data_IF_402914215103
#
_entry.id   IF_402914215103
#
_cell.length_a   1.000
_cell.length_b   1.000
_cell.length_c   1.000
_cell.angle_alpha   90.00
_cell.angle_beta   90.00
_cell.angle_gamma   90.00
#
_symmetry.space_group_name_H-M   'P 1'
#
loop_
_entity.id
_entity.type
_entity.pdbx_description
1 polymer ?
#
# COMPACT_ATOMS: atom_id res chain seq x y z
N UNK A 1 7.16 -10.86 3.58
CA UNK A 1 7.40 -9.19 3.00
C UNK A 1 7.45 -9.34 1.83
N UNK A 2 8.28 -10.10 0.77
CA UNK A 2 7.92 -10.60 -0.75
C UNK A 2 6.69 -10.83 -1.14
N UNK A 3 5.90 -11.90 -0.73
CA UNK A 3 4.42 -12.52 -1.05
C UNK A 3 3.37 -11.39 -0.86
N UNK A 4 3.21 -10.95 0.48
CA UNK A 4 2.36 -9.23 -0.05
C UNK A 4 2.44 -8.58 -0.83
N UNK A 5 3.87 -8.16 -1.25
CA UNK A 5 3.88 -6.97 -2.46
C UNK A 5 3.72 -7.68 -3.88
N UNK A 6 4.44 -9.21 -4.19
CA UNK A 6 3.81 -9.88 -4.93
C UNK A 6 2.09 -10.13 -5.14
N UNK A 7 1.43 -9.65 -4.08
CA UNK A 7 0.07 -10.01 -3.77
C UNK A 7 -0.87 -8.69 -4.26
N UNK A 8 -0.23 -7.85 -3.66
CA UNK A 8 -0.80 -5.99 -3.93
C UNK A 8 -0.35 -5.97 -5.45
N UNK A 9 1.14 -6.56 -6.33
CA UNK A 9 0.93 -6.23 -7.39
C UNK A 9 0.00 -6.75 -8.51
N UNK A 10 -0.22 -8.11 -8.30
CA UNK A 10 -1.24 -8.42 -8.99
C UNK A 10 -2.66 -8.46 -9.04
N UNK A 11 -2.96 -6.78 -7.94
CA UNK A 11 -4.31 -5.79 -8.01
C UNK A 11 -3.71 -4.77 -8.46
N UNK A 12 -2.62 -4.46 -8.92
CA UNK A 12 -2.64 -2.99 -9.02
C UNK A 12 -3.52 -2.45 -9.91
N UNK A 13 -3.48 -3.37 -11.04
CA UNK A 13 -4.18 -2.71 -12.30
C UNK A 13 -5.74 -2.43 -11.60
N UNK A 14 -6.51 -3.05 -10.45
CA UNK A 14 -7.88 -2.69 -10.55
C UNK A 14 -8.07 -1.58 -9.48
N UNK A 15 -9.94 -1.64 -9.64
CA UNK A 15 -9.93 -0.07 -9.06
C UNK A 15 -9.35 -0.25 -7.26
N UNK A 16 -7.99 0.35 -6.29
CA UNK A 16 -7.73 0.54 -5.37
C UNK A 16 -8.97 0.79 -4.07
N UNK A 17 -10.23 0.93 -4.47
CA UNK A 17 -11.37 1.01 -3.60
C UNK A 17 -11.70 -0.60 -3.57
N UNK A 18 -11.26 -1.76 -4.44
CA UNK A 18 -11.81 -2.66 -4.60
C UNK A 18 -11.66 -3.59 -3.08
N UNK A 19 -12.76 -4.52 -3.13
CA UNK A 19 -12.80 -5.54 -2.10
C UNK A 19 -11.66 -6.28 -1.67
N UNK A 20 -10.98 -6.92 -3.21
CA UNK A 20 -9.58 -7.53 -3.31
C UNK A 20 -8.82 -6.16 -2.80
N UNK A 21 -8.98 -5.16 -3.30
CA UNK A 21 -7.52 -4.35 -3.02
C UNK A 21 -7.36 -3.98 -1.22
N UNK A 22 -8.68 -3.67 -1.19
CA UNK A 22 -9.06 -3.54 0.41
C UNK A 22 -8.49 -4.69 1.67
N UNK A 23 -8.97 -5.23 1.25
CA UNK A 23 -8.31 -6.75 1.88
C UNK A 23 -6.61 -7.19 2.02
N UNK A 24 -6.20 -6.51 1.06
CA UNK A 24 -4.70 -6.79 0.81
C UNK A 24 -4.11 -5.89 1.40
N UNK A 25 -4.61 -4.37 1.57
CA UNK A 25 -3.89 -3.19 2.19
C UNK A 25 -4.58 -3.67 3.53
N UNK A 26 -5.53 -3.97 4.37
CA UNK A 26 -5.74 -4.30 5.18
C UNK A 26 -4.70 -5.21 6.34
N UNK A 27 -4.37 -6.11 5.13
CA UNK A 27 -2.91 -6.99 5.89
C UNK A 27 -2.03 -6.60 5.31
N UNK A 28 -1.90 -5.65 4.79
CA UNK A 28 -0.47 -5.09 4.54
C UNK A 28 -0.67 -3.86 5.87
N UNK A 29 -1.10 -2.89 6.41
CA UNK A 29 -1.51 -2.29 7.27
C UNK A 29 -1.52 -3.26 8.93
N UNK A 30 -2.12 -4.61 8.65
CA UNK A 30 -1.73 -4.83 10.28
C UNK A 30 -0.66 -5.34 10.03
N UNK A 31 0.39 -5.96 8.94
CA UNK A 31 1.56 -6.14 9.01
C UNK A 31 2.80 -5.00 9.78
N UNK A 32 2.34 -3.71 9.25
CA UNK A 32 3.37 -2.95 9.79
C UNK A 32 2.62 -2.32 10.86
N UNK A 33 1.89 -2.75 11.55
CA UNK A 33 1.29 -2.62 13.30
C UNK A 33 1.94 -3.31 14.02
N UNK A 34 3.10 -4.84 13.29
CA UNK A 34 4.03 -5.29 14.21
C UNK A 34 5.17 -4.65 14.62
N UNK A 35 5.47 -3.71 14.00
CA UNK A 35 6.87 -2.69 14.09
C UNK A 35 6.62 -1.72 14.38
N UNK A 36 5.13 -0.81 14.60
CA UNK A 36 5.21 0.18 15.04
C UNK A 36 3.63 0.88 15.36
N UNK A 37 2.93 1.59 15.82
CA UNK A 37 1.31 1.83 15.62
C UNK A 37 1.11 3.03 15.05
N UNK A 38 0.65 2.70 13.80
CA UNK A 38 0.16 3.37 13.04
C UNK A 38 -1.42 3.46 13.04
N UNK A 39 -1.47 5.01 12.84
CA UNK A 39 -2.71 5.28 12.86
C UNK A 39 -3.38 5.12 11.00
N UNK A 40 -4.69 5.21 11.14
CA UNK A 40 -4.76 5.09 9.57
C UNK A 40 -4.53 6.31 8.85
N UNK A 41 -4.31 7.28 9.13
CA UNK A 41 -3.46 8.86 8.81
C UNK A 41 -2.20 8.43 8.48
N UNK A 42 -1.20 8.18 9.54
CA UNK A 42 -0.16 7.68 9.54
C UNK A 42 0.35 6.90 8.49
N UNK A 43 -0.36 6.23 8.47
CA UNK A 43 -1.01 4.76 6.80
C UNK A 43 -1.28 5.76 5.64
N UNK A 44 -1.98 6.38 5.80
CA UNK A 44 -1.97 7.50 4.66
C UNK A 44 -0.48 8.27 3.88
N UNK A 45 0.05 8.94 5.69
CA UNK A 45 1.21 9.52 4.75
C UNK A 45 2.24 8.83 4.71
N UNK A 46 2.29 7.47 5.47
CA UNK A 46 3.09 6.63 4.56
C UNK A 46 3.26 6.21 2.85
N UNK A 47 2.09 6.25 2.71
CA UNK A 47 1.61 6.12 1.17
C UNK A 47 2.23 6.98 0.16
N UNK A 48 1.97 8.74 0.77
CA UNK A 48 2.10 9.73 0.11
C UNK A 48 4.10 9.32 0.07
N UNK A 49 4.83 9.26 0.97
CA UNK A 49 6.26 8.48 1.30
C UNK A 49 6.98 7.99 0.19
N UNK A 50 6.10 6.80 -0.58
CA UNK A 50 6.21 6.30 -1.25
C UNK A 50 6.73 6.26 -2.55
N UNK A 51 5.84 7.32 -2.96
CA UNK A 51 5.91 8.38 -4.36
C UNK A 51 6.73 9.54 -4.55
N UNK A 52 6.69 10.17 -3.04
CA UNK A 52 7.20 11.18 -3.02
C UNK A 52 8.93 11.30 -2.99
N UNK A 53 9.65 10.25 -2.99
CA UNK A 53 11.02 9.71 -2.97
C UNK A 53 11.21 8.48 -3.78
N UNK A 54 11.91 8.67 -5.18
CA UNK A 54 12.01 7.90 -6.34
C UNK A 54 12.83 6.31 -5.20
N UNK A 55 13.38 6.27 -4.42
CA UNK A 55 14.39 5.62 -4.14
C UNK A 55 13.31 4.13 -3.41
N UNK A 56 11.86 5.13 -2.82
CA UNK A 56 10.88 3.88 -2.47
C UNK A 56 10.13 3.49 -3.38
N UNK A 57 9.97 4.09 -4.78
CA UNK A 57 9.11 3.90 -5.59
C UNK A 57 9.99 3.09 -6.32
N UNK A 58 11.26 2.73 -6.65
CA UNK A 58 12.09 2.04 -7.62
C UNK A 58 12.08 0.93 -6.43
N UNK A 59 12.18 0.23 -5.01
CA UNK A 59 12.11 -0.37 -4.28
C UNK A 59 10.72 -1.14 -4.40
N UNK A 60 9.62 -0.08 -4.15
CA UNK A 60 8.19 -1.16 -4.66
C UNK A 60 8.07 -1.68 -6.15
N UNK A 61 7.92 -0.40 -7.01
CA UNK A 61 7.72 -0.97 -8.24
C UNK A 61 8.43 -1.89 -8.75
N UNK A 62 9.83 -2.71 -8.14
CA UNK A 62 10.11 -4.05 -8.17
C UNK A 62 9.49 -5.17 -8.18
N UNK A 63 8.64 -4.62 -7.93
CA UNK A 63 7.20 -6.15 -7.90
C UNK A 63 5.79 -5.68 -8.62
N UNK A 64 5.95 -4.63 -9.46
CA UNK A 64 5.49 -4.76 -10.95
C UNK A 64 5.36 -3.05 -11.04
N UNK A 65 5.65 -2.35 -12.07
CA UNK A 65 5.87 -0.75 -12.21
C UNK A 65 4.11 -0.45 -11.87
N UNK A 66 3.77 1.07 -11.48
CA UNK A 66 3.07 1.46 -11.10
C UNK A 66 2.48 0.94 -9.27
N UNK A 67 3.17 0.09 -8.59
CA UNK A 67 2.63 0.04 -7.64
C UNK A 67 2.59 0.46 -6.24
N UNK A 68 3.82 1.19 -6.67
CA UNK A 68 3.54 2.22 -5.47
C UNK A 68 2.72 3.30 -5.40
N UNK A 69 2.14 3.94 -6.55
CA UNK A 69 0.98 4.75 -6.59
C UNK A 69 -0.50 4.00 -6.83
N UNK A 70 -0.27 3.11 -7.04
CA UNK A 70 -1.11 1.85 -6.23
C UNK A 70 -1.76 1.77 -4.85
N UNK A 71 -0.70 1.78 -4.38
CA UNK A 71 -0.22 1.66 -2.55
C UNK A 71 -1.10 2.71 -2.02
N UNK A 72 -0.45 4.24 -2.61
CA UNK A 72 -0.74 5.40 -1.93
C UNK A 72 -2.31 5.50 -2.33
N UNK A 73 -2.94 5.29 -3.48
CA UNK A 73 -4.01 5.69 -3.72
C UNK A 73 -5.52 4.67 -2.30
N UNK A 74 -4.87 3.13 -2.90
CA UNK A 74 -4.98 2.64 -1.76
C UNK A 74 -5.45 2.69 -0.26
N UNK A 75 -4.02 2.79 0.34
CA UNK A 75 -3.71 3.21 1.25
C UNK A 75 -4.83 4.68 1.92
N UNK A 76 -4.74 5.41 1.37
CA UNK A 76 -6.00 6.27 1.39
C UNK A 76 -7.22 6.04 1.69
N UNK A 77 -7.13 5.26 0.55
CA UNK A 77 -8.82 4.74 0.47
C UNK A 77 -9.41 3.98 1.92
N UNK A 78 -8.56 3.11 2.21
CA UNK A 78 -8.10 2.26 3.92
C UNK A 78 -8.75 3.34 4.90
N UNK A 79 -7.32 4.08 4.76
CA UNK A 79 -7.28 5.22 5.89
C UNK A 79 -8.96 5.97 6.16
N UNK A 80 -9.98 6.41 5.17
CA UNK A 80 -11.04 6.86 5.24
C UNK A 80 -12.08 5.77 5.51
N UNK A 81 -11.44 4.90 5.39
CA UNK A 81 -12.68 3.57 5.81
C UNK A 81 -12.31 3.17 7.37
N UNK A 82 -11.27 3.82 8.13
CA UNK A 82 -11.16 2.94 9.07
C UNK A 82 -11.77 4.14 10.45
#
# INVERSE_FOLDING_TARGET
MNALYRRLASLREQPPASAEAQAAIGEWYAFLQRFTAYSPEMFRQLGEMYVADERFTANIDRFGEGLAAFMKEAMAVYADRA
#
